data_IF_520661438735
#
_entry.id   IF_520661438735
#
_cell.length_a   1.000
_cell.length_b   1.000
_cell.length_c   1.000
_cell.angle_alpha   90.00
_cell.angle_beta   90.00
_cell.angle_gamma   90.00
#
_symmetry.space_group_name_H-M   'P 1'
#
loop_
_entity.id
_entity.type
_entity.pdbx_description
1 polymer ?
#
# COMPACT_ATOMS: atom_id res chain seq x y z
N UNK A 1 -21.21 26.32 5.93
CA UNK A 1 -20.91 24.55 5.54
C UNK A 1 -19.75 24.31 5.29
N UNK A 2 -18.92 23.92 5.93
CA UNK A 2 -17.59 23.37 5.22
C UNK A 2 -17.14 21.89 5.20
N UNK A 3 -17.17 20.76 4.50
CA UNK A 3 -17.42 19.66 4.71
C UNK A 3 -15.91 19.58 5.43
N UNK A 4 -15.38 18.95 6.49
CA UNK A 4 -14.66 18.23 7.23
C UNK A 4 -14.49 16.94 6.53
N UNK A 5 -13.25 17.23 5.74
CA UNK A 5 -12.41 15.50 5.30
C UNK A 5 -11.93 14.98 6.40
N UNK A 6 -12.60 14.44 7.31
CA UNK A 6 -11.91 13.73 8.18
C UNK A 6 -11.17 12.42 7.95
N UNK A 7 -9.81 12.58 7.48
CA UNK A 7 -8.85 11.16 7.21
C UNK A 7 -8.96 10.46 7.90
N UNK A 8 -9.77 9.62 8.62
CA UNK A 8 -9.93 8.26 9.78
C UNK A 8 -8.58 7.49 8.96
N UNK A 9 -7.61 7.16 10.11
CA UNK A 9 -6.55 6.56 10.09
C UNK A 9 -7.02 5.15 10.44
N UNK A 10 -7.02 4.72 8.70
CA UNK A 10 -7.04 3.27 9.02
C UNK A 10 -5.68 2.44 9.25
N UNK A 11 -5.63 2.70 10.73
CA UNK A 11 -4.40 1.64 10.89
C UNK A 11 -4.50 0.35 11.40
N UNK A 12 -5.89 -0.68 10.78
CA UNK A 12 -6.25 -1.55 11.53
C UNK A 12 -6.90 -2.43 10.49
N UNK A 13 -5.98 -3.17 9.29
CA UNK A 13 -6.78 -4.09 9.05
C UNK A 13 -5.49 -5.12 8.54
N UNK A 14 -4.80 -6.33 9.24
CA UNK A 14 -4.10 -7.04 9.29
C UNK A 14 -4.52 -7.92 10.71
N UNK A 15 -5.63 -7.21 11.45
CA UNK A 15 -6.25 -8.52 12.28
C UNK A 15 -7.38 -9.35 12.61
N UNK A 16 -8.20 -9.24 11.42
CA UNK A 16 -9.48 -9.59 11.74
C UNK A 16 -9.79 -10.78 10.33
N UNK A 17 -10.15 -11.67 10.18
CA UNK A 17 -10.32 -13.31 9.36
C UNK A 17 -12.05 -12.90 8.70
N UNK A 18 -11.94 -13.31 7.00
CA UNK A 18 -13.04 -13.81 6.40
C UNK A 18 -13.62 -12.94 5.78
N UNK A 19 -13.24 -13.14 4.43
CA UNK A 19 -13.99 -12.98 3.21
C UNK A 19 -14.95 -11.51 3.26
N UNK A 20 -14.23 -10.50 2.83
CA UNK A 20 -14.84 -9.38 1.80
C UNK A 20 -13.56 -9.36 1.04
N UNK A 21 -14.01 -9.59 0.33
CA UNK A 21 -12.75 -9.51 -1.56
C UNK A 21 -12.75 -7.82 -1.19
N UNK A 22 -10.85 -8.10 -0.74
CA UNK A 22 -10.17 -6.62 -0.38
C UNK A 22 -10.62 -5.71 -1.99
N UNK A 23 -11.34 -4.79 -1.62
CA UNK A 23 -11.75 -3.77 -3.01
C UNK A 23 -10.18 -3.35 -3.28
N UNK A 24 -9.73 -3.91 -4.62
CA UNK A 24 -9.00 -4.10 -5.39
C UNK A 24 -7.76 -2.74 -5.43
N UNK A 25 -8.89 -1.63 -5.96
CA UNK A 25 -8.38 -0.42 -5.83
C UNK A 25 -8.09 0.36 -4.32
N UNK A 26 -8.52 -0.09 -3.30
CA UNK A 26 -8.38 -0.09 -1.77
C UNK A 26 -7.06 -0.63 -1.31
N UNK A 27 -6.85 -2.12 -1.91
CA UNK A 27 -5.29 -2.53 -1.72
C UNK A 27 -4.52 -1.82 -2.94
N UNK A 28 -4.69 -1.75 -3.62
CA UNK A 28 -3.61 -0.52 -4.34
C UNK A 28 -2.86 0.90 -3.46
N UNK A 29 -4.08 1.60 -3.15
CA UNK A 29 -4.19 2.69 -2.06
C UNK A 29 -3.52 2.41 -1.15
N UNK A 30 -3.59 1.56 -0.32
CA UNK A 30 -2.96 1.41 0.56
C UNK A 30 -1.36 0.59 0.58
N UNK A 31 -1.43 -0.39 -0.41
CA UNK A 31 0.04 -0.87 -0.61
C UNK A 31 0.87 0.22 -1.23
N UNK A 32 0.60 1.06 -1.78
CA UNK A 32 1.34 2.11 -3.03
C UNK A 32 2.00 3.78 -1.61
N UNK A 33 1.07 4.03 -0.81
CA UNK A 33 1.12 4.78 0.28
C UNK A 33 2.38 4.14 1.39
N UNK A 34 1.87 2.73 1.63
CA UNK A 34 3.06 1.88 2.08
C UNK A 34 4.46 1.67 1.59
N UNK A 35 4.43 1.47 0.17
CA UNK A 35 5.68 1.51 -0.67
C UNK A 35 6.33 2.63 -1.27
N UNK A 36 5.34 3.52 -1.32
CA UNK A 36 6.15 4.82 -1.55
C UNK A 36 7.32 5.59 0.11
N UNK A 37 6.36 5.11 0.85
CA UNK A 37 7.02 5.84 2.04
C UNK A 37 7.85 5.52 2.88
N UNK A 38 8.24 3.41 2.21
CA UNK A 38 9.72 2.61 2.84
C UNK A 38 10.61 3.68 1.89
N UNK A 39 10.05 3.87 0.36
CA UNK A 39 11.23 3.96 -0.36
C UNK A 39 11.63 5.68 0.01
N UNK A 40 10.71 6.68 0.55
CA UNK A 40 11.07 7.65 1.03
C UNK A 40 12.38 7.62 2.26
N UNK A 41 11.69 6.51 3.08
CA UNK A 41 12.20 5.97 4.41
C UNK A 41 13.70 5.31 4.71
N UNK A 42 14.20 5.26 2.88
CA UNK A 42 15.55 4.32 2.20
C UNK A 42 15.77 2.92 2.85
N UNK A 43 14.26 2.58 2.13
CA UNK A 43 14.26 0.55 2.37
C UNK A 43 14.90 0.94 0.68
N UNK A 44 16.20 -0.22 0.86
CA UNK A 44 16.52 -0.60 -0.33
C UNK A 44 15.69 -0.70 -1.66
N UNK A 45 15.78 -0.25 -2.75
CA UNK A 45 14.64 0.00 -4.15
C UNK A 45 14.68 -1.59 -4.33
N UNK A 46 15.69 -2.46 -4.60
CA UNK A 46 14.99 -3.87 -4.44
C UNK A 46 14.66 -4.35 -3.65
N UNK A 47 14.01 -4.05 -2.28
CA UNK A 47 12.85 -4.72 -1.24
C UNK A 47 12.02 -4.27 -1.87
N UNK A 48 11.85 -2.91 -1.98
CA UNK A 48 10.62 -2.34 -2.76
C UNK A 48 10.10 -2.74 -3.34
N UNK A 49 10.84 -2.85 -4.64
CA UNK A 49 10.42 -3.50 -6.32
C UNK A 49 9.97 -4.75 -6.14
N UNK A 50 10.71 -5.73 -4.73
CA UNK A 50 10.38 -7.54 -4.80
C UNK A 50 8.59 -6.69 -3.95
N UNK A 51 8.43 -6.25 -3.08
CA UNK A 51 7.47 -6.05 -2.74
C UNK A 51 5.99 -5.60 -3.48
N UNK A 52 6.76 -4.52 -4.45
CA UNK A 52 5.44 -4.18 -5.61
C UNK A 52 4.99 -5.05 -6.39
N UNK A 53 5.91 -6.28 -7.09
CA UNK A 53 5.79 -7.22 -7.49
C UNK A 53 4.53 -8.41 -6.65
N UNK A 54 4.88 -8.55 -5.76
CA UNK A 54 3.77 -8.87 -4.69
C UNK A 54 2.48 -8.37 -4.59
N UNK A 55 2.53 -7.23 -4.48
CA UNK A 55 1.08 -6.06 -4.53
C UNK A 55 0.64 -6.90 -5.66
N UNK A 56 1.45 -6.34 -7.05
CA UNK A 56 0.85 -6.33 -7.92
C UNK A 56 0.11 -7.93 -8.53
N UNK A 57 0.67 -9.26 -7.90
CA UNK A 57 0.45 -10.24 -8.04
C UNK A 57 -1.02 -10.43 -7.07
N UNK A 58 -1.06 -9.39 -6.38
CA UNK A 58 -2.41 -9.55 -4.85
C UNK A 58 -3.83 -8.56 -5.91
N UNK A 59 -3.29 -7.84 -6.71
CA UNK A 59 -3.86 -7.02 -7.52
C UNK A 59 -5.06 -7.54 -8.43
N UNK A 60 -4.39 -8.30 -9.42
CA UNK A 60 -4.67 -9.85 -10.20
C UNK A 60 -5.32 -10.87 -9.61
N UNK A 61 -5.38 -10.99 -8.29
CA UNK A 61 -5.53 -12.51 -7.54
C UNK A 61 -6.84 -11.59 -7.00
N UNK A 62 -6.98 -10.13 -6.89
CA UNK A 62 -8.52 -9.93 -6.00
C UNK A 62 -9.05 -9.55 -7.20
N UNK A 63 -9.05 -9.10 -8.26
CA UNK A 63 -9.56 -7.98 -9.39
C UNK A 63 -10.51 -9.18 -10.19
N UNK A 64 -11.85 -8.95 -10.31
CA UNK A 64 -13.02 -9.49 -11.06
C UNK A 64 -12.36 -9.61 -12.46
N UNK A 65 -12.18 -8.43 -13.20
CA UNK A 65 -11.26 -8.25 -14.33
C UNK A 65 -10.89 -6.79 -15.13
N UNK A 66 -10.13 -7.05 -15.67
CA UNK A 66 -8.55 -6.24 -16.41
C UNK A 66 -8.84 -4.75 -16.12
N UNK A 67 -10.49 -4.11 -16.07
CA UNK A 67 -10.65 -2.92 -15.64
C UNK A 67 -10.47 -2.46 -14.07
N UNK A 68 -11.13 -3.68 -13.10
CA UNK A 68 -10.54 -3.53 -12.05
C UNK A 68 -9.25 -3.59 -11.55
N UNK A 69 -8.34 -4.30 -12.45
CA UNK A 69 -6.67 -4.72 -12.06
C UNK A 69 -6.35 -3.21 -12.45
N UNK A 70 -6.95 -2.55 -13.98
CA UNK A 70 -5.75 -1.36 -14.22
C UNK A 70 -6.49 -0.17 -13.43
N UNK A 71 -7.46 -0.22 -12.90
CA UNK A 71 -7.69 0.50 -11.77
C UNK A 71 -6.74 0.66 -10.57
N UNK A 72 -7.00 -0.32 -9.83
CA UNK A 72 -5.93 -0.69 -8.72
C UNK A 72 -4.39 -0.34 -8.97
N UNK A 73 -3.93 -0.94 -10.16
CA UNK A 73 -2.67 -0.70 -10.35
C UNK A 73 -2.29 0.93 -10.78
N UNK A 74 -3.17 1.98 -11.36
CA UNK A 74 -3.17 2.91 -11.47
C UNK A 74 -2.96 3.82 -9.88
N UNK A 75 -4.22 3.35 -9.24
CA UNK A 75 -4.49 3.97 -8.03
C UNK A 75 -2.48 3.52 -6.97
N UNK A 76 -2.20 2.45 -7.01
CA UNK A 76 -1.09 2.16 -6.82
C UNK A 76 0.30 2.84 -6.80
N UNK A 77 0.00 3.22 -8.41
CA UNK A 77 1.55 3.93 -8.90
C UNK A 77 1.29 5.43 -8.32
N UNK A 78 0.04 6.53 -8.67
CA UNK A 78 -0.32 7.48 -7.98
C UNK A 78 -0.01 7.71 -6.81
N UNK A 79 -0.46 6.72 -5.70
CA UNK A 79 -0.51 7.15 -4.26
C UNK A 79 1.31 6.63 -4.16
N UNK A 80 2.18 5.84 -5.37
CA UNK A 80 3.49 5.27 -4.29
C UNK A 80 4.42 7.00 -4.66
N UNK A 81 3.95 6.96 -5.88
CA UNK A 81 4.38 8.48 -6.38
C UNK A 81 4.46 9.57 -5.36
N UNK A 82 3.48 10.33 -5.26
CA UNK A 82 2.80 10.70 -3.86
C UNK A 82 3.11 10.98 -2.53
N UNK A 83 3.41 9.36 -2.07
CA UNK A 83 4.07 9.58 -1.03
C UNK A 83 5.59 9.62 -0.99
N UNK A 84 6.38 8.62 -2.17
CA UNK A 84 7.64 8.99 -2.27
C UNK A 84 8.14 10.30 -2.52
N UNK A 85 7.55 10.94 -3.01
CA UNK A 85 7.95 12.35 -3.31
C UNK A 85 6.79 13.80 -2.83
N UNK A 86 6.82 13.93 -1.55
CA UNK A 86 5.56 14.59 -0.96
C UNK A 86 6.02 16.72 -1.64
N UNK A 87 5.07 16.36 -2.54
CA UNK A 87 5.60 18.07 -3.33
C UNK A 87 4.93 19.36 -2.21
N UNK A 88 4.13 19.15 -1.32
CA UNK A 88 3.35 20.11 -0.72
C UNK A 88 3.68 20.33 0.99
N UNK A 89 3.93 21.34 0.88
CA UNK A 89 3.61 21.79 2.29
C UNK A 89 2.29 21.00 3.24
N UNK A 90 2.35 20.38 4.45
CA UNK A 90 0.85 20.15 4.90
C UNK A 90 0.76 18.53 4.54
N UNK A 91 1.35 17.86 3.58
CA UNK A 91 1.08 16.17 3.36
C UNK A 91 1.78 15.47 4.75
N UNK A 92 0.45 14.58 4.77
CA UNK A 92 0.89 13.69 6.54
C UNK A 92 1.76 12.75 5.86
N UNK A 93 3.18 13.01 6.74
CA UNK A 93 4.00 12.35 6.72
C UNK A 93 4.54 11.17 7.82
N UNK A 94 4.33 10.03 7.76
CA UNK A 94 4.50 9.13 8.73
C UNK A 94 5.40 8.67 9.22
N UNK A 95 5.50 8.58 10.39
CA UNK A 95 7.76 8.24 10.79
C UNK A 95 7.92 7.02 10.50
N UNK A 96 9.54 7.04 9.87
CA UNK A 96 10.17 6.16 9.49
C UNK A 96 10.01 5.05 10.44
N UNK A 97 10.14 5.39 11.58
CA UNK A 97 10.25 3.57 12.33
C UNK A 97 8.84 2.99 12.44
N UNK A 98 8.04 3.69 12.36
CA UNK A 98 6.70 2.97 12.11
C UNK A 98 6.59 2.33 10.51
N UNK A 99 6.70 3.37 9.47
CA UNK A 99 6.90 2.87 7.91
C UNK A 99 7.31 1.78 8.15
N UNK A 100 8.91 2.07 7.93
CA UNK A 100 9.35 0.01 8.45
C UNK A 100 8.89 -0.83 8.75
N UNK A 101 8.75 -0.49 10.16
CA UNK A 101 8.06 -2.04 11.06
C UNK A 101 6.81 -2.68 10.49
N UNK A 102 6.00 -2.15 9.42
CA UNK A 102 4.91 -1.95 8.70
C UNK A 102 5.49 -2.76 7.39
N UNK A 103 6.52 -2.15 6.64
CA UNK A 103 7.11 -3.07 5.23
C UNK A 103 7.77 -4.45 5.57
N UNK A 104 8.43 -4.62 6.72
CA UNK A 104 8.93 -5.87 7.52
C UNK A 104 8.08 -6.87 8.27
N UNK A 105 6.53 -6.31 8.09
CA UNK A 105 5.97 -7.28 8.57
C UNK A 105 4.64 -7.45 7.22
N UNK A 106 5.02 -6.76 6.09
CA UNK A 106 4.33 -6.98 4.75
C UNK A 106 5.50 -8.51 4.09
N UNK A 107 6.51 -8.19 4.42
CA UNK A 107 7.81 -9.47 4.06
C UNK A 107 7.61 -10.52 4.84
N UNK A 108 7.23 -10.49 5.97
CA UNK A 108 7.37 -11.33 6.46
C UNK A 108 5.85 -12.12 6.59
N UNK A 109 4.80 -11.90 6.16
CA UNK A 109 3.60 -12.63 5.62
C UNK A 109 3.97 -13.18 4.69
N UNK A 110 4.54 -12.61 3.75
CA UNK A 110 4.55 -12.79 2.10
C UNK A 110 5.76 -14.24 2.16
N UNK A 111 6.55 -14.11 3.05
CA UNK A 111 7.45 -15.30 3.05
C UNK A 111 6.80 -16.72 3.96
N UNK A 112 6.30 -15.97 5.08
CA UNK A 112 4.64 -17.53 5.62
C UNK A 112 4.09 -17.97 4.63
N UNK A 113 3.47 -17.44 3.61
CA UNK A 113 2.56 -17.38 2.70
C UNK A 113 2.95 -18.31 1.83
N UNK A 114 4.36 -18.79 1.59
CA UNK A 114 4.89 -19.69 0.88
C UNK A 114 4.48 -19.26 -0.51
N UNK A 115 4.76 -17.79 -1.04
CA UNK A 115 4.60 -17.28 -2.12
C UNK A 115 6.26 -16.94 -3.17
N UNK A 116 7.20 -17.46 -2.88
CA UNK A 116 8.81 -17.09 -3.34
C UNK A 116 8.37 -17.64 -4.80
#
# INVERSE_FOLDING_TARGET
MRPTFVVTAVLFLLGIGVAQAADPTQLGETAGFLLGNAHRCGVPTERVGRAGKVIHDLIVAASYDRTEEAAADSRFVEIFMASAFPDHEGSFIPPCSAVIAQFERLEQHHRQSGMD
#
